data_IF_056010960565
#
_entry.id   IF_056010960565
#
_cell.length_a   1.000
_cell.length_b   1.000
_cell.length_c   1.000
_cell.angle_alpha   90.00
_cell.angle_beta   90.00
_cell.angle_gamma   90.00
#
_symmetry.space_group_name_H-M   'P 1'
#
loop_
_entity.id
_entity.type
_entity.pdbx_description
1 polymer ?
#
# COMPACT_ATOMS: atom_id res chain seq x y z
N UNK A 1 -14.09 -52.02 14.14
CA UNK A 1 -15.04 -50.91 13.01
C UNK A 1 -16.09 -50.40 14.10
N UNK A 2 -15.48 -49.28 14.45
CA UNK A 2 -16.92 -48.25 15.57
C UNK A 2 -16.83 -46.79 15.44
N UNK A 3 -17.41 -46.73 14.51
CA UNK A 3 -17.68 -44.98 13.84
C UNK A 3 -18.27 -44.44 14.92
N UNK A 4 -17.56 -43.80 16.01
CA UNK A 4 -17.98 -43.04 16.77
C UNK A 4 -18.78 -41.91 16.01
N UNK A 5 -20.23 -42.12 16.88
CA UNK A 5 -21.31 -41.03 16.30
C UNK A 5 -21.13 -39.71 16.59
N UNK A 6 -20.61 -38.73 16.04
CA UNK A 6 -20.02 -37.35 16.30
C UNK A 6 -21.56 -37.07 15.67
N UNK A 7 -22.42 -36.11 16.70
CA UNK A 7 -23.93 -35.57 17.07
C UNK A 7 -23.04 -34.46 16.74
N UNK A 8 -23.44 -33.11 15.60
CA UNK A 8 -23.16 -31.95 16.03
C UNK A 8 -25.02 -30.99 15.60
N UNK A 9 -24.45 -29.93 16.39
CA UNK A 9 -26.32 -29.59 17.01
C UNK A 9 -26.66 -30.05 17.32
N UNK A 10 -26.71 -29.68 18.80
CA UNK A 10 -27.97 -30.07 20.05
C UNK A 10 -28.25 -28.71 20.16
N UNK A 11 -29.43 -28.33 19.88
CA UNK A 11 -30.30 -26.99 20.28
C UNK A 11 -30.34 -26.77 21.76
N UNK A 12 -29.65 -26.33 22.36
CA UNK A 12 -29.69 -26.25 23.84
C UNK A 12 -30.12 -24.35 24.13
N UNK A 13 -31.80 -24.87 24.27
CA UNK A 13 -31.97 -23.75 24.91
C UNK A 13 -31.81 -23.01 25.90
N UNK A 14 -30.51 -21.47 26.36
CA UNK A 14 -30.03 -20.99 27.40
C UNK A 14 -31.14 -19.93 27.97
N UNK A 15 -31.62 -19.76 29.42
CA UNK A 15 -32.13 -18.60 29.81
C UNK A 15 -30.92 -17.66 29.62
N UNK A 16 -31.29 -16.27 29.09
CA UNK A 16 -30.33 -15.12 28.41
C UNK A 16 -29.44 -14.40 29.37
N UNK A 17 -30.64 -14.65 30.19
CA UNK A 17 -30.08 -14.32 31.82
C UNK A 17 -28.71 -15.03 32.67
N UNK A 18 -28.33 -16.21 31.48
CA UNK A 18 -27.45 -17.15 32.46
C UNK A 18 -26.34 -16.97 31.62
N UNK A 19 -26.39 -16.13 30.40
CA UNK A 19 -25.36 -16.15 29.77
C UNK A 19 -24.12 -14.44 30.68
N UNK A 20 -23.05 -15.39 30.98
CA UNK A 20 -21.84 -13.81 31.26
C UNK A 20 -21.60 -13.15 30.40
N UNK A 21 -21.50 -11.74 30.37
CA UNK A 21 -21.50 -10.92 29.32
C UNK A 21 -19.63 -10.86 29.50
N UNK A 22 -18.99 -11.68 28.63
CA UNK A 22 -17.49 -11.41 27.85
C UNK A 22 -17.12 -10.32 28.69
N UNK A 23 -16.22 -9.87 29.45
CA UNK A 23 -15.51 -8.72 29.39
C UNK A 23 -14.81 -8.59 28.87
N UNK A 24 -15.10 -7.91 27.14
CA UNK A 24 -14.02 -7.50 26.19
C UNK A 24 -12.60 -6.92 26.80
N UNK A 25 -11.57 -7.48 26.55
CA UNK A 25 -9.78 -6.99 26.50
C UNK A 25 -10.55 -5.73 25.35
N UNK A 26 -9.82 -4.27 25.87
CA UNK A 26 -9.80 -3.22 25.46
C UNK A 26 -9.24 -3.21 23.80
N UNK A 27 -8.39 -3.95 23.44
CA UNK A 27 -7.92 -4.58 22.03
C UNK A 27 -8.81 -5.40 21.54
N UNK A 28 -10.04 -5.81 21.86
CA UNK A 28 -11.47 -6.58 20.83
C UNK A 28 -12.45 -5.20 21.05
N UNK A 29 -12.02 -4.59 21.68
CA UNK A 29 -13.44 -3.49 21.38
C UNK A 29 -12.85 -2.19 20.74
N UNK A 30 -11.44 -1.88 20.05
CA UNK A 30 -11.20 -1.20 18.77
C UNK A 30 -11.30 -1.87 17.69
N UNK A 31 -12.33 -1.25 16.68
CA UNK A 31 -12.48 -1.76 15.54
C UNK A 31 -11.58 -1.79 14.94
N UNK A 32 -11.43 -3.03 14.30
CA UNK A 32 -10.51 -3.73 13.93
C UNK A 32 -10.78 -3.33 12.26
N UNK A 33 -10.03 -2.64 11.36
CA UNK A 33 -9.86 -2.17 10.25
C UNK A 33 -9.69 -3.89 9.17
N UNK A 34 -10.70 -4.29 8.85
CA UNK A 34 -9.96 -5.45 8.19
C UNK A 34 -9.77 -5.66 7.21
N UNK A 35 -9.58 -4.14 6.56
CA UNK A 35 -9.26 -3.69 5.06
C UNK A 35 -7.58 -3.71 5.65
N UNK A 36 -7.08 -3.10 6.94
CA UNK A 36 -5.86 -3.16 6.94
C UNK A 36 -5.24 -4.62 7.57
N UNK A 37 -5.56 -5.43 8.35
CA UNK A 37 -5.48 -7.06 8.97
C UNK A 37 -5.09 -7.31 7.46
N UNK A 38 -6.06 -7.12 6.53
CA UNK A 38 -5.39 -8.09 4.74
C UNK A 38 -4.58 -7.32 4.43
N UNK A 39 -3.78 -6.12 4.44
CA UNK A 39 -3.02 -5.36 4.53
C UNK A 39 -1.60 -5.69 5.05
N UNK A 40 -2.09 -5.98 5.99
CA UNK A 40 -0.76 -6.91 6.59
C UNK A 40 -0.44 -8.15 6.60
N UNK A 41 -1.30 -8.78 6.30
CA UNK A 41 -1.25 -10.93 5.98
C UNK A 41 -0.69 -10.17 4.32
N UNK A 42 -0.77 -9.87 3.50
CA UNK A 42 -0.39 -9.61 2.14
C UNK A 42 1.08 -9.14 2.47
N UNK A 43 1.57 -8.54 3.18
CA UNK A 43 2.97 -8.21 3.14
C UNK A 43 3.60 -8.77 4.02
N UNK A 44 3.34 -9.77 4.64
CA UNK A 44 4.02 -10.58 5.33
C UNK A 44 4.40 -11.88 4.09
N UNK A 45 3.45 -12.25 3.35
CA UNK A 45 3.15 -12.96 2.61
C UNK A 45 4.64 -12.36 1.31
N UNK A 46 4.68 -11.36 1.02
CA UNK A 46 5.46 -10.64 -0.10
C UNK A 46 6.75 -10.87 0.23
N UNK A 47 6.85 -10.86 1.59
CA UNK A 47 8.12 -10.67 2.53
C UNK A 47 9.04 -11.90 1.93
N UNK A 48 8.74 -13.17 1.38
CA UNK A 48 9.27 -14.46 1.21
C UNK A 48 9.11 -14.50 -0.37
N UNK A 49 8.55 -13.70 -1.21
CA UNK A 49 8.78 -13.37 -2.24
C UNK A 49 9.53 -12.48 -2.98
N UNK A 50 9.82 -11.44 -2.47
CA UNK A 50 10.51 -10.31 -2.93
C UNK A 50 12.26 -10.57 -2.86
N UNK A 51 12.41 -9.76 -4.03
CA UNK A 51 13.61 -9.31 -3.63
C UNK A 51 14.44 -8.36 -2.37
N UNK A 52 15.54 -9.03 -1.72
CA UNK A 52 16.09 -8.23 -0.62
C UNK A 52 16.12 -6.48 -1.14
N UNK A 53 16.16 -6.03 -2.26
CA UNK A 53 15.88 -4.80 -2.44
C UNK A 53 15.15 -4.15 -2.23
N UNK A 54 13.69 -4.73 -2.48
CA UNK A 54 12.25 -4.26 -1.32
C UNK A 54 12.21 -3.81 -0.42
N UNK A 55 12.74 -4.99 0.45
CA UNK A 55 12.42 -5.42 1.68
C UNK A 55 13.54 -4.22 2.57
N UNK A 56 14.80 -3.90 1.99
CA UNK A 56 15.46 -3.25 2.81
C UNK A 56 16.08 -1.53 2.43
N UNK A 57 16.80 -0.74 2.70
CA UNK A 57 17.09 0.45 2.29
C UNK A 57 18.14 0.32 2.51
N UNK A 58 19.29 0.68 0.95
CA UNK A 58 20.60 0.61 0.90
C UNK A 58 21.50 1.98 1.72
N UNK A 59 22.64 2.12 1.86
CA UNK A 59 23.13 3.30 2.45
C UNK A 59 23.10 4.43 1.47
N UNK A 60 22.85 4.39 0.33
CA UNK A 60 22.66 5.56 -0.87
C UNK A 60 20.79 5.93 -0.25
N UNK A 61 19.95 4.86 -0.37
CA UNK A 61 18.93 5.49 -0.60
C UNK A 61 18.75 6.15 1.01
N UNK A 62 19.16 5.83 2.22
CA UNK A 62 19.12 6.44 3.51
C UNK A 62 19.65 8.07 3.17
N UNK A 63 20.99 8.29 2.85
CA UNK A 63 21.14 9.73 2.69
C UNK A 63 20.00 10.29 1.31
N UNK A 64 19.23 9.28 0.36
CA UNK A 64 18.08 10.42 -0.41
C UNK A 64 16.88 10.97 0.72
N UNK A 65 16.59 9.98 1.31
CA UNK A 65 15.57 10.05 2.48
C UNK A 65 15.72 11.18 2.88
N UNK A 66 16.87 11.68 3.73
CA UNK A 66 17.47 13.14 4.36
C UNK A 66 17.21 14.02 3.85
N UNK A 67 18.07 14.14 2.31
CA UNK A 67 18.23 15.18 1.47
C UNK A 67 16.40 15.65 1.05
N UNK A 68 15.36 14.38 0.80
CA UNK A 68 13.52 14.43 0.70
C UNK A 68 13.18 15.11 1.66
N UNK A 69 13.72 14.94 2.83
CA UNK A 69 12.80 15.27 4.23
C UNK A 69 13.47 16.47 4.24
N UNK A 70 14.45 17.08 3.84
CA UNK A 70 14.70 18.44 4.23
C UNK A 70 14.37 19.19 3.10
N UNK A 71 14.25 18.77 1.87
CA UNK A 71 13.68 19.39 0.54
C UNK A 71 11.69 19.63 0.69
N UNK A 72 11.47 18.86 1.28
CA UNK A 72 9.37 18.77 1.67
C UNK A 72 9.42 19.91 2.58
N UNK A 73 10.10 20.16 3.78
CA UNK A 73 10.18 21.19 4.87
C UNK A 73 9.97 22.20 3.89
N UNK A 74 11.10 22.70 3.26
CA UNK A 74 11.52 23.85 2.75
C UNK A 74 10.87 23.71 1.35
N UNK A 75 10.27 23.14 0.89
CA UNK A 75 8.80 23.00 -0.07
C UNK A 75 7.83 23.39 0.25
N UNK A 76 7.49 23.52 1.52
CA UNK A 76 6.07 23.55 2.56
C UNK A 76 6.02 25.17 2.70
N UNK A 77 7.57 25.30 3.66
CA UNK A 77 7.73 26.63 3.73
C UNK A 77 7.87 27.79 2.62
N UNK A 78 7.88 27.30 1.63
CA UNK A 78 8.10 27.91 0.51
C UNK A 78 6.62 28.05 -0.14
N UNK A 79 6.19 27.40 -0.06
CA UNK A 79 4.73 27.16 -0.87
C UNK A 79 3.70 26.60 -0.36
N UNK A 80 3.03 27.19 1.01
CA UNK A 80 2.30 26.76 1.60
C UNK A 80 0.60 25.99 0.99
N UNK A 81 0.11 26.86 0.17
CA UNK A 81 -0.84 26.60 -0.69
C UNK A 81 -0.72 25.35 -1.34
N UNK A 82 0.57 24.98 -1.79
CA UNK A 82 0.46 23.80 -2.27
C UNK A 82 0.33 22.50 -1.63
N UNK A 83 -0.19 21.28 -2.60
CA UNK A 83 -0.58 19.97 -1.75
C UNK A 83 1.14 19.56 -1.80
N UNK A 84 1.20 18.58 -0.24
CA UNK A 84 2.70 17.90 -0.45
C UNK A 84 2.73 17.43 -1.42
N UNK A 85 4.43 17.02 -1.74
CA UNK A 85 5.05 16.18 -2.68
C UNK A 85 5.23 14.86 -2.17
N UNK A 86 4.67 14.00 -3.28
CA UNK A 86 4.85 12.75 -3.21
C UNK A 86 6.12 12.10 -3.90
N UNK A 87 7.34 12.47 -2.80
CA UNK A 87 8.58 12.03 -3.43
C UNK A 87 8.91 10.93 -3.04
N UNK A 88 8.80 10.57 -1.86
CA UNK A 88 8.93 9.14 -1.04
C UNK A 88 7.79 8.13 -0.50
N UNK A 89 6.99 7.34 -1.52
CA UNK A 89 5.97 6.38 -1.51
C UNK A 89 6.53 5.24 -1.07
N UNK A 90 5.83 4.80 -0.10
CA UNK A 90 6.03 3.20 0.28
C UNK A 90 5.44 2.68 -1.00
N UNK A 91 6.72 1.60 -1.28
CA UNK A 91 6.61 0.43 -2.04
C UNK A 91 5.35 -0.53 -1.60
N UNK A 92 5.64 -1.89 -2.97
CA UNK A 92 4.59 -3.01 -2.28
C UNK A 92 5.10 -3.87 -1.23
N UNK A 93 6.25 -3.18 -0.17
CA UNK A 93 6.39 -4.01 0.88
C UNK A 93 6.49 -3.18 2.27
N UNK A 94 6.06 -1.54 2.23
CA UNK A 94 5.86 -0.69 3.14
C UNK A 94 7.28 -0.09 3.43
N UNK A 95 8.25 -0.28 2.55
CA UNK A 95 9.21 0.56 2.65
C UNK A 95 9.70 1.90 2.14
N UNK A 96 9.59 2.85 2.49
CA UNK A 96 9.95 4.27 1.98
C UNK A 96 10.67 4.00 0.94
N UNK A 97 10.92 4.21 -0.57
CA UNK A 97 11.35 4.35 -1.86
C UNK A 97 11.27 5.69 -2.31
N UNK A 98 12.64 6.24 -2.61
CA UNK A 98 12.25 7.83 -3.54
C UNK A 98 11.96 7.20 -4.68
N UNK A 99 10.96 8.28 -5.74
CA UNK A 99 10.43 7.78 -6.37
C UNK A 99 11.07 7.50 -7.54
N UNK A 100 12.27 8.35 -8.04
CA UNK A 100 12.73 8.19 -9.16
C UNK A 100 13.68 6.80 -8.92
N UNK A 101 14.17 6.19 -7.81
CA UNK A 101 14.48 4.26 -7.88
C UNK A 101 13.59 3.35 -8.44
N UNK A 102 12.06 3.57 -8.39
CA UNK A 102 11.33 2.68 -8.80
C UNK A 102 10.85 2.94 -10.73
N UNK A 103 11.06 4.21 -10.76
CA UNK A 103 11.00 4.73 -12.18
C UNK A 103 11.69 4.09 -13.28
N UNK A 104 11.83 3.20 -14.26
CA UNK A 104 12.58 2.51 -14.75
C UNK A 104 12.42 3.31 -15.77
N UNK A 105 13.49 3.80 -16.60
CA UNK A 105 14.00 4.85 -17.68
C UNK A 105 13.44 3.86 -18.66
N UNK A 106 12.17 3.86 -19.57
CA UNK A 106 11.93 2.97 -20.38
C UNK A 106 12.37 3.97 -22.01
N UNK A 107 13.52 3.32 -22.66
CA UNK A 107 13.48 3.87 -24.12
C UNK A 107 12.79 3.22 -24.79
N UNK A 108 12.46 4.72 -25.44
CA UNK A 108 11.18 4.36 -26.40
C UNK A 108 11.89 4.45 -27.90
N UNK A 109 12.19 3.47 -28.90
CA UNK A 109 12.67 3.38 -29.91
C UNK A 109 12.76 4.74 -30.96
N UNK A 110 11.04 5.07 -30.74
CA UNK A 110 10.78 6.40 -31.71
C UNK A 110 11.47 7.59 -30.89
N UNK A 111 12.44 8.11 -31.35
CA UNK A 111 12.90 9.76 -31.03
C UNK A 111 12.39 10.70 -30.98
N UNK A 112 10.88 10.43 -31.51
CA UNK A 112 9.87 11.40 -31.27
C UNK A 112 9.12 11.83 -30.09
N UNK A 113 8.94 10.36 -29.75
CA UNK A 113 8.51 10.42 -28.27
C UNK A 113 9.15 11.07 -26.82
N UNK A 114 10.71 11.78 -28.04
CA UNK A 114 11.72 11.89 -26.58
C UNK A 114 11.16 13.67 -26.68
N UNK A 115 10.69 14.25 -27.45
CA UNK A 115 10.06 15.66 -27.75
C UNK A 115 8.62 15.90 -26.87
N UNK A 116 8.51 16.84 -26.05
CA UNK A 116 7.66 16.95 -25.41
C UNK A 116 6.40 17.02 -26.41
N UNK A 117 6.41 17.77 -27.35
CA UNK A 117 5.40 18.08 -28.67
C UNK A 117 4.85 17.48 -29.22
N UNK A 118 5.68 16.48 -29.58
CA UNK A 118 5.13 15.46 -30.62
C UNK A 118 4.41 14.35 -29.44
N UNK A 119 5.30 14.14 -28.47
CA UNK A 119 4.72 12.97 -27.48
C UNK A 119 3.23 13.52 -27.04
N UNK A 120 3.32 14.61 -26.64
CA UNK A 120 1.82 15.39 -26.24
C UNK A 120 0.82 15.15 -27.57
N UNK A 121 1.05 15.49 -28.81
CA UNK A 121 0.38 15.64 -29.87
C UNK A 121 -0.12 13.95 -29.94
N UNK A 122 0.59 12.97 -29.98
CA UNK A 122 0.33 11.56 -30.07
C UNK A 122 -0.60 10.66 -29.11
N UNK A 123 -0.29 11.39 -27.86
CA UNK A 123 -1.42 11.24 -26.40
C UNK A 123 -3.01 11.62 -27.13
N UNK A 124 -2.73 12.98 -28.16
CA UNK A 124 -4.13 13.62 -28.13
C UNK A 124 -4.68 13.18 -29.25
N UNK A 125 -3.68 12.65 -30.19
CA UNK A 125 -3.98 11.77 -31.21
C UNK A 125 -4.95 10.45 -31.08
N UNK A 126 -4.00 9.32 -30.25
CA UNK A 126 -4.34 8.44 -30.29
C UNK A 126 -5.18 7.61 -28.80
N UNK A 127 -4.95 8.63 -27.64
CA UNK A 127 -5.88 8.38 -26.28
C UNK A 127 -6.84 8.72 -26.29
N UNK A 128 -8.32 8.03 -26.86
CA UNK A 128 -9.90 9.14 -26.61
C UNK A 128 -10.10 8.62 -24.80
N UNK A 129 -10.34 9.71 -23.89
CA UNK A 129 -10.70 9.59 -22.54
C UNK A 129 -12.23 9.22 -22.52
N UNK A 130 -11.91 7.94 -22.03
CA UNK A 130 -13.50 7.21 -21.24
C UNK A 130 -13.65 7.52 -19.65
N UNK A 131 -14.99 8.55 -19.75
CA UNK A 131 -15.22 8.14 -18.26
C UNK A 131 -15.73 7.45 -17.86
N UNK A 132 -15.54 6.96 -16.54
CA UNK A 132 -15.66 5.63 -15.62
C UNK A 132 -17.20 6.24 -15.48
N UNK A 133 -18.53 5.77 -15.64
CA UNK A 133 -19.41 5.64 -14.90
C UNK A 133 -19.29 5.28 -13.56
#
# INVERSE_FOLDING_TARGET
>A
AERGLAAWDVFRQCEVGALQQKMQEEDAMRKKNAKNERIKHTLVNLSNVMPRSFLTQSRKERRIIDYVDDFQHTFAEIYPQRRPLIILPENECGIYKFVCTTIRPTMLPQSEMYNLRTCAQFVADFIGYEQLE
#
